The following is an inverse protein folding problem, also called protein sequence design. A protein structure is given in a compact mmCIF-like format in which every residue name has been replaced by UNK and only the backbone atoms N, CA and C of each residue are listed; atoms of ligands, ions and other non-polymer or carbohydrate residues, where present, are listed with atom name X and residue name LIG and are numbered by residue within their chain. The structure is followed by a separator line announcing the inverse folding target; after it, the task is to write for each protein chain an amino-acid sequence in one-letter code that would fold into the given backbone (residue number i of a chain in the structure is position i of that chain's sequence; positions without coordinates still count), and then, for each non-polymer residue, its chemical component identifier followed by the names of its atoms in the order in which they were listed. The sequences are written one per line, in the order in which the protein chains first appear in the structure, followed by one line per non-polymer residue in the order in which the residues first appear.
data_IF_943162265486
#
_entry.id   IF_943162265486
#
_cell.length_a   1.000
_cell.length_b   1.000
_cell.length_c   1.000
_cell.angle_alpha   90.00
_cell.angle_beta   90.00
_cell.angle_gamma   90.00
#
_symmetry.space_group_name_H-M   'P 1'
#
loop_
_entity.id
_entity.type
_entity.pdbx_description
1 polymer ?
#
# COMPACT_ATOMS: atom_id res chain seq x y z
N UNK A 1 24.64 22.86 -9.89
CA UNK A 1 23.37 21.96 -9.88
C UNK A 1 23.96 20.25 -9.75
N UNK A 2 24.83 19.70 -8.87
CA UNK A 2 25.36 18.42 -8.81
C UNK A 2 25.45 17.84 -6.78
N UNK A 3 24.49 17.65 -6.59
CA UNK A 3 24.34 17.33 -4.85
C UNK A 3 23.41 16.30 -4.41
N UNK A 4 22.36 16.12 -5.45
CA UNK A 4 21.15 15.34 -5.25
C UNK A 4 21.56 13.63 -5.10
N UNK A 5 22.93 12.88 -6.42
CA UNK A 5 22.94 11.77 -6.35
C UNK A 5 23.95 10.94 -5.55
N UNK A 6 24.32 11.71 -4.62
CA UNK A 6 25.12 10.90 -3.57
C UNK A 6 24.32 10.67 -2.17
N UNK A 7 23.36 10.80 -2.27
CA UNK A 7 22.30 9.82 -0.91
C UNK A 7 22.09 8.87 -1.19
N UNK A 8 21.81 8.06 -2.84
CA UNK A 8 21.44 7.05 -3.19
C UNK A 8 22.81 6.42 -3.59
N UNK A 9 24.26 6.58 -3.16
CA UNK A 9 25.64 5.58 -3.63
C UNK A 9 25.93 5.29 -2.31
N UNK A 10 25.22 5.46 -1.09
CA UNK A 10 25.77 5.19 0.47
C UNK A 10 24.79 4.37 1.30
N UNK A 11 23.98 3.98 0.35
CA UNK A 11 23.22 2.65 0.62
C UNK A 11 23.89 1.14 0.05
N UNK A 12 24.40 0.94 1.20
CA UNK A 12 25.22 -0.37 1.31
C UNK A 12 24.33 -1.44 1.92
N UNK A 13 23.39 -2.03 1.15
CA UNK A 13 22.39 -2.66 2.33
C UNK A 13 22.80 -3.95 1.73
N UNK A 14 23.74 -4.44 3.28
CA UNK A 14 23.73 -5.84 3.01
C UNK A 14 22.76 -6.92 3.49
N UNK A 15 22.44 -7.77 2.53
CA UNK A 15 21.08 -8.70 2.72
C UNK A 15 21.24 -9.39 3.64
N UNK A 16 20.58 -9.57 5.00
CA UNK A 16 20.74 -10.20 5.89
C UNK A 16 19.14 -11.15 5.81
N UNK A 17 19.02 -12.20 5.15
CA UNK A 17 18.00 -12.88 4.64
C UNK A 17 18.03 -13.87 5.57
N UNK A 18 17.38 -14.37 6.70
CA UNK A 18 17.05 -15.03 7.36
C UNK A 18 15.76 -15.47 7.47
N UNK A 19 15.25 -15.89 6.70
CA UNK A 19 13.25 -16.10 7.10
C UNK A 19 13.14 -17.34 7.98
N UNK A 20 13.18 -17.16 9.32
CA UNK A 20 12.59 -17.52 10.40
C UNK A 20 10.85 -18.00 10.04
N UNK A 21 10.83 -19.11 10.01
CA UNK A 21 9.30 -19.60 9.57
C UNK A 21 8.28 -18.62 10.68
N UNK A 22 6.96 -17.92 10.34
CA UNK A 22 6.48 -17.59 11.07
C UNK A 22 5.12 -18.23 11.14
N UNK A 23 5.00 -19.44 12.02
CA UNK A 23 3.86 -20.43 12.32
C UNK A 23 2.75 -19.28 13.03
N UNK A 24 1.58 -18.84 12.10
CA UNK A 24 0.63 -18.86 12.63
C UNK A 24 -0.58 -19.36 12.90
N UNK A 25 -0.54 -20.51 14.22
CA UNK A 25 -1.48 -21.53 14.75
C UNK A 25 -3.14 -20.55 14.55
N UNK A 26 -3.80 -20.55 13.64
CA UNK A 26 -5.02 -19.85 13.04
C UNK A 26 -5.91 -21.11 14.18
N UNK A 27 -6.33 -20.97 15.33
CA UNK A 27 -7.13 -21.30 16.19
C UNK A 27 -8.95 -20.88 15.41
N UNK A 28 -9.47 -21.45 14.87
CA UNK A 28 -10.95 -20.95 14.14
C UNK A 28 -11.61 -21.46 15.42
N UNK A 29 -11.57 -20.27 16.17
CA UNK A 29 -13.25 -20.89 16.96
C UNK A 29 -14.43 -20.59 16.46
N UNK A 30 -15.65 -21.22 16.15
CA UNK A 30 -16.45 -20.45 15.62
C UNK A 30 -17.36 -19.75 16.78
N UNK A 31 -17.15 -18.76 16.32
CA UNK A 31 -17.93 -17.64 17.37
C UNK A 31 -19.41 -17.71 17.20
N UNK A 32 -20.97 -17.91 17.39
CA UNK A 32 -21.75 -18.00 16.86
C UNK A 32 -22.26 -16.34 16.67
N UNK A 33 -22.83 -15.98 15.64
CA UNK A 33 -23.18 -14.40 15.38
C UNK A 33 -24.49 -14.44 15.43
N UNK A 34 -24.77 -13.47 16.70
CA UNK A 34 -25.55 -12.65 16.94
C UNK A 34 -25.89 -12.13 16.07
N UNK A 35 -27.26 -11.95 15.60
CA UNK A 35 -27.63 -10.84 14.79
C UNK A 35 -27.52 -9.77 15.39
N UNK A 36 -26.61 -8.55 14.54
CA UNK A 36 -26.31 -6.93 14.86
C UNK A 36 -27.59 -6.48 14.23
N UNK A 37 -27.80 -5.51 14.92
CA UNK A 37 -29.00 -4.45 14.52
C UNK A 37 -28.63 -4.05 12.98
N UNK A 38 -29.22 -3.59 11.81
CA UNK A 38 -29.01 -3.58 10.75
C UNK A 38 -28.72 -1.96 10.86
N UNK A 39 -29.30 -1.13 11.95
CA UNK A 39 -28.40 0.63 12.10
C UNK A 39 -27.69 0.76 12.34
N UNK A 40 -26.84 -0.32 13.06
CA UNK A 40 -24.82 0.18 13.51
C UNK A 40 -24.25 -0.39 11.60
N UNK A 41 -24.80 -0.88 11.26
CA UNK A 41 -23.83 -1.35 10.02
C UNK A 41 -24.03 -0.28 8.95
N UNK A 42 -25.36 0.31 9.29
CA UNK A 42 -25.38 1.69 8.31
C UNK A 42 -24.44 2.79 8.79
N UNK A 43 -24.03 3.27 9.72
CA UNK A 43 -23.15 4.09 10.69
C UNK A 43 -21.68 3.91 10.28
N UNK A 44 -21.37 2.56 10.40
CA UNK A 44 -19.96 1.79 10.27
C UNK A 44 -19.64 2.40 8.22
N UNK A 45 -20.96 2.15 7.77
CA UNK A 45 -20.32 2.49 6.40
C UNK A 45 -19.93 3.64 6.34
N UNK A 46 -21.02 4.86 6.37
CA UNK A 46 -20.90 6.50 5.71
C UNK A 46 -19.78 6.66 6.90
N UNK A 47 -19.71 6.47 7.98
CA UNK A 47 -18.01 6.74 8.97
C UNK A 47 -16.65 6.62 7.82
N UNK A 48 -16.76 5.82 7.57
CA UNK A 48 -15.91 5.03 6.41
C UNK A 48 -15.88 5.57 5.20
N UNK A 49 -16.74 5.73 4.30
CA UNK A 49 -17.14 6.74 3.81
C UNK A 49 -16.03 8.31 3.78
N UNK A 50 -16.41 8.91 4.67
CA UNK A 50 -16.11 10.26 5.12
C UNK A 50 -14.86 10.23 5.25
N UNK A 51 -14.33 9.54 6.09
CA UNK A 51 -12.83 8.74 6.38
C UNK A 51 -11.65 8.75 5.05
N UNK A 52 -12.70 7.94 4.27
CA UNK A 52 -11.86 7.61 2.86
C UNK A 52 -11.83 8.90 2.00
N UNK A 53 -13.11 9.74 2.07
CA UNK A 53 -12.78 11.10 0.86
C UNK A 53 -12.00 11.53 1.48
N UNK A 54 -12.21 12.01 2.91
CA UNK A 54 -11.36 12.80 3.64
C UNK A 54 -10.02 12.67 3.77
N UNK A 55 -9.66 11.98 3.98
CA UNK A 55 -8.05 11.00 3.88
C UNK A 55 -7.35 11.21 2.18
N UNK A 56 -8.21 11.07 1.43
CA UNK A 56 -8.10 10.74 0.06
C UNK A 56 -7.52 12.19 -0.13
N UNK A 57 -8.64 13.66 -0.03
CA UNK A 57 -8.57 14.88 -0.69
C UNK A 57 -7.26 15.50 0.57
N UNK A 58 -7.25 14.84 1.51
CA UNK A 58 -6.36 15.09 2.44
C UNK A 58 -4.59 14.59 1.89
N UNK A 59 -4.75 13.90 0.85
CA UNK A 59 -3.72 13.45 0.85
C UNK A 59 -2.96 14.21 -1.33
N UNK A 60 -4.24 13.80 -1.39
CA UNK A 60 -3.86 14.52 -3.13
C UNK A 60 -3.46 16.05 -2.62
N UNK A 61 -4.35 17.11 -1.30
CA UNK A 61 -3.69 18.22 -1.07
C UNK A 61 -2.08 18.23 -0.57
N UNK A 62 -1.69 17.32 0.55
CA UNK A 62 -0.75 17.31 0.98
C UNK A 62 0.25 17.21 0.31
N UNK A 63 0.49 15.95 -0.86
CA UNK A 63 1.40 15.41 -1.82
C UNK A 63 1.08 16.64 -3.44
N UNK A 64 0.16 17.05 -3.94
CA UNK A 64 0.41 17.49 -5.30
C UNK A 64 0.18 19.23 -5.05
N UNK A 65 -0.23 19.60 -3.73
CA UNK A 65 -0.13 21.18 -3.21
C UNK A 65 0.90 21.62 -2.30
N UNK A 66 0.80 21.06 -1.07
CA UNK A 66 1.39 21.28 -0.04
C UNK A 66 3.19 21.17 -0.07
N UNK A 67 3.27 19.95 -0.37
CA UNK A 67 4.70 19.18 -0.72
C UNK A 67 5.52 19.22 -2.06
N UNK A 68 4.48 20.00 -2.77
CA UNK A 68 5.26 19.74 -4.49
C UNK A 68 6.34 20.06 -4.67
N UNK A 69 6.84 21.00 -3.98
CA UNK A 69 8.62 21.64 -4.27
C UNK A 69 9.18 20.70 -3.68
N UNK A 70 9.41 20.06 -2.21
CA UNK A 70 9.51 18.72 -1.88
C UNK A 70 9.83 17.63 -1.90
N UNK A 71 8.87 17.24 -2.64
CA UNK A 71 8.87 15.56 -3.53
C UNK A 71 9.46 15.67 -4.88
N UNK A 72 9.47 16.70 -5.62
CA UNK A 72 9.85 16.80 -7.07
C UNK A 72 9.56 15.48 -7.70
N UNK A 73 10.40 14.84 -8.25
CA UNK A 73 10.84 13.42 -8.99
C UNK A 73 10.17 12.71 -7.70
N UNK A 74 9.82 12.78 -6.33
CA UNK A 74 9.28 11.76 -5.29
C UNK A 74 7.93 11.87 -5.24
N UNK A 75 7.48 12.80 -5.67
CA UNK A 75 5.81 12.96 -5.88
C UNK A 75 4.91 11.86 -6.42
N UNK A 76 5.38 11.09 -7.22
CA UNK A 76 4.75 9.58 -8.00
C UNK A 76 5.46 8.61 -7.80
N UNK A 77 6.18 8.41 -6.20
CA UNK A 77 6.51 7.02 -6.29
C UNK A 77 5.15 6.15 -5.56
N UNK A 78 5.43 5.02 -6.20
CA UNK A 78 5.21 3.70 -6.05
C UNK A 78 3.94 3.74 -4.38
N UNK A 79 4.65 3.57 -3.30
CA UNK A 79 3.83 3.73 -2.10
C UNK A 79 2.65 4.70 -2.11
N UNK A 80 2.91 6.03 -2.74
CA UNK A 80 1.88 6.90 -2.99
C UNK A 80 0.37 6.95 -4.33
N UNK A 81 0.98 5.80 -5.00
CA UNK A 81 -0.31 5.33 -5.50
C UNK A 81 -1.43 4.45 -4.71
N UNK A 82 -0.22 3.34 -4.27
CA UNK A 82 -1.04 2.55 -2.84
C UNK A 82 -1.81 3.52 -1.76
N UNK A 83 -1.49 4.26 -1.05
CA UNK A 83 -2.22 5.21 -0.43
C UNK A 83 -3.11 5.78 -1.21
N UNK A 84 -3.10 5.97 -2.52
CA UNK A 84 -4.45 7.00 -2.97
C UNK A 84 -5.34 5.32 -3.12
N UNK A 85 -5.03 4.39 -3.61
CA UNK A 85 -6.15 3.07 -3.63
C UNK A 85 -6.48 2.97 -2.33
N UNK A 86 -5.97 3.28 -1.23
CA UNK A 86 -6.75 2.52 -0.28
C UNK A 86 -7.46 3.82 0.43
N UNK A 87 -7.61 5.08 -0.16
CA UNK A 87 -8.50 6.38 0.13
C UNK A 87 -9.20 5.95 -0.46
N UNK A 88 -9.11 5.16 -2.19
CA UNK A 88 -10.24 4.64 -2.81
C UNK A 88 -11.37 3.74 -2.27
N UNK A 89 -10.34 2.78 -1.86
CA UNK A 89 -11.06 2.10 -1.14
C UNK A 89 -11.89 2.02 -0.04
N UNK A 90 -11.16 2.96 0.88
CA UNK A 90 -12.14 3.67 2.05
C UNK A 90 -13.34 4.64 1.82
N UNK A 91 -12.88 5.53 0.88
CA UNK A 91 -14.14 6.54 -0.15
C UNK A 91 -15.12 5.44 -0.57
N UNK A 92 -15.51 4.44 -1.05
CA UNK A 92 -16.36 3.26 -1.04
C UNK A 92 -16.59 2.44 -0.26
N UNK A 93 -16.17 2.80 0.98
CA UNK A 93 -16.74 1.50 2.02
C UNK A 93 -15.97 0.23 2.45
N UNK A 94 -14.87 0.39 1.41
CA UNK A 94 -14.12 -0.76 1.76
C UNK A 94 -15.34 -2.11 0.73
N UNK A 95 -16.30 -1.80 -0.41
CA UNK A 95 -17.20 -2.50 -1.11
C UNK A 95 -16.72 -2.96 -2.42
N UNK A 96 -16.03 -1.91 -3.01
CA UNK A 96 -15.07 -1.72 -4.13
C UNK A 96 -14.30 -2.65 -4.55
N UNK A 97 -14.29 -4.46 -4.58
CA UNK A 97 -13.10 -5.02 -4.39
C UNK A 97 -11.80 -4.63 -5.48
N UNK A 98 -11.79 -4.25 -6.32
CA UNK A 98 -10.62 -3.97 -7.06
C UNK A 98 -9.72 -3.02 -6.62
N UNK A 99 -10.02 -2.46 -5.81
CA UNK A 99 -9.12 -1.22 -4.86
C UNK A 99 -8.59 -1.93 -3.73
N UNK A 100 -9.95 -3.02 -2.83
CA UNK A 100 -9.42 -4.24 -2.11
C UNK A 100 -8.29 -4.79 -2.15
N UNK A 101 -8.55 -5.22 -3.62
CA UNK A 101 -7.21 -6.09 -3.97
C UNK A 101 -5.97 -5.60 -3.69
N UNK A 102 -5.56 -4.19 -4.21
CA UNK A 102 -4.62 -3.16 -4.30
C UNK A 102 -3.70 -2.91 -2.97
N UNK A 103 -5.07 -3.29 -2.17
CA UNK A 103 -4.38 -2.77 -1.02
C UNK A 103 -3.81 -4.54 0.03
N UNK A 104 -4.47 -5.32 -0.39
CA UNK A 104 -3.83 -6.28 -0.17
C UNK A 104 -2.89 -7.48 -0.75
N UNK A 105 -2.91 -6.49 -1.96
CA UNK A 105 -1.34 -7.37 -2.80
C UNK A 105 -0.05 -6.04 -2.13
N UNK A 106 -0.87 -4.52 -2.10
CA UNK A 106 0.35 -3.99 -1.58
C UNK A 106 0.97 -4.12 0.06
N UNK A 107 0.16 -4.82 0.55
CA UNK A 107 0.60 -4.82 2.40
C UNK A 107 2.20 -5.53 2.41
N UNK A 108 2.37 -7.00 1.72
CA UNK A 108 3.92 -7.70 1.75
C UNK A 108 4.78 -6.96 1.36
N UNK A 109 4.75 -5.71 0.07
CA UNK A 109 5.48 -4.46 -0.29
C UNK A 109 5.38 -3.85 0.97
N UNK A 110 4.38 -3.22 1.65
CA UNK A 110 4.44 -1.83 1.93
C UNK A 110 5.32 -2.22 3.89
N UNK A 111 4.58 -3.71 4.18
CA UNK A 111 5.75 -4.16 5.38
C UNK A 111 7.45 -4.14 4.87
N UNK A 112 7.54 -4.45 4.09
CA UNK A 112 8.93 -4.26 3.80
C UNK A 112 9.58 -2.74 3.67
N UNK A 113 9.00 -1.77 2.96
CA UNK A 113 9.23 -0.44 3.15
C UNK A 113 9.06 0.46 3.65
N UNK A 114 8.25 0.07 4.56
CA UNK A 114 7.83 1.02 6.13
C UNK A 114 9.57 0.49 7.08
N UNK A 115 9.82 -0.27 6.58
CA UNK A 115 11.43 -0.20 7.21
C UNK A 115 12.28 0.91 6.83
N UNK A 116 11.75 1.42 5.45
CA UNK A 116 12.71 2.53 5.51
C UNK A 116 12.47 3.97 5.59
N UNK A 117 11.49 3.87 6.56
CA UNK A 117 10.49 4.96 7.00
C UNK A 117 10.83 5.12 8.41
N UNK A 118 11.33 4.22 9.08
CA UNK A 118 11.94 3.97 10.06
C UNK A 118 13.27 5.07 10.49
N UNK A 119 14.00 4.58 9.00
CA UNK A 119 15.63 5.11 8.57
C UNK A 119 15.35 6.90 8.29
N UNK A 120 14.06 7.23 7.73
CA UNK A 120 13.83 8.85 7.45
C UNK A 120 13.46 9.07 8.52
N UNK A 121 12.51 8.87 9.33
CA UNK A 121 12.25 9.11 11.14
C UNK A 121 13.69 9.09 11.77
N UNK A 122 14.22 8.55 11.78
CA UNK A 122 15.49 8.64 11.86
C UNK A 122 16.74 9.82 12.20
N UNK A 123 16.69 10.36 10.55
CA UNK A 123 17.00 11.44 10.10
C UNK A 123 16.95 12.32 9.34
N UNK A 124 15.75 12.65 9.59
CA UNK A 124 14.43 13.69 9.20
C UNK A 124 15.00 15.02 9.71
N UNK A 125 16.12 15.10 11.17
CA UNK A 125 16.33 15.94 12.02
C UNK A 125 17.33 16.59 11.13
N UNK A 126 18.52 16.06 10.94
CA UNK A 126 19.84 16.34 10.13
C UNK A 126 19.67 16.36 8.70
N UNK A 127 18.45 16.31 8.15
CA UNK A 127 18.63 16.66 6.38
C UNK A 127 18.32 18.00 6.46
N UNK A 128 18.79 18.34 5.81
CA UNK A 128 18.89 20.45 5.48
C UNK A 128 17.69 20.64 4.01
N UNK A 129 18.12 19.50 3.77
CA UNK A 129 16.63 19.55 2.67
C UNK A 129 14.89 19.55 3.03
N UNK A 130 14.78 19.42 4.59
CA UNK A 130 13.13 19.38 4.87
C UNK A 130 13.76 20.50 6.23
N UNK A 131 14.60 21.22 6.14
CA UNK A 131 14.41 22.21 7.49
C UNK A 131 13.23 22.98 7.36
N UNK A 132 12.54 23.30 6.74
CA UNK A 132 11.47 24.42 6.28
C UNK A 132 10.41 23.35 6.79
N UNK A 133 10.15 22.22 5.40
CA UNK A 133 9.11 22.07 5.58
C UNK A 133 8.57 20.85 6.27
N UNK A 134 9.80 20.74 7.64
CA UNK A 134 10.21 19.62 8.35
C UNK A 134 8.85 18.57 9.08
N UNK A 135 7.45 19.04 9.29
CA UNK A 135 6.38 18.85 9.98
C UNK A 135 5.89 18.15 8.95
N UNK A 136 5.42 18.47 7.63
CA UNK A 136 4.64 18.24 6.73
C UNK A 136 5.60 17.15 6.18
N UNK A 137 6.48 16.58 5.79
CA UNK A 137 7.67 15.93 5.73
C UNK A 137 7.05 14.58 6.79
N UNK A 138 7.63 14.79 7.75
CA UNK A 138 6.54 13.17 8.82
C UNK A 138 5.09 13.61 8.49
N UNK A 139 4.53 14.29 8.47
CA UNK A 139 2.77 13.86 8.26
C UNK A 139 2.78 13.27 6.75
N UNK A 140 3.38 13.66 5.72
CA UNK A 140 3.90 13.11 4.47
C UNK A 140 4.31 11.71 4.60
N UNK A 141 5.03 11.08 5.69
CA UNK A 141 5.16 9.76 5.91
C UNK A 141 4.15 8.93 6.66
N UNK A 142 3.54 9.16 7.83
CA UNK A 142 3.13 8.90 8.68
C UNK A 142 1.67 8.58 8.18
N UNK A 143 1.04 9.44 6.65
CA UNK A 143 -0.30 8.94 6.11
C UNK A 143 0.15 8.03 4.51
N UNK A 144 1.50 7.63 4.75
CA UNK A 144 1.89 6.98 3.13
C UNK A 144 1.53 5.26 3.37
N UNK A 145 2.39 4.65 4.28
CA UNK A 145 2.15 3.46 4.94
C UNK A 145 1.32 3.13 5.81
N UNK A 146 1.71 3.81 6.65
CA UNK A 146 0.65 3.17 7.77
C UNK A 146 -0.70 3.09 7.87
N UNK A 147 -1.11 3.91 7.14
CA UNK A 147 -2.89 3.58 6.68
C UNK A 147 -3.06 2.90 5.93
N UNK A 148 -2.71 2.41 5.17
CA UNK A 148 -2.54 1.29 4.28
C UNK A 148 -2.25 -0.41 4.68
N UNK A 149 -1.06 0.17 6.04
CA UNK A 149 -0.77 -1.21 6.70
C UNK A 149 -2.39 -1.65 7.34
N UNK A 150 -3.14 -0.69 8.18
CA UNK A 150 -3.78 -0.79 8.85
C UNK A 150 -5.27 -1.18 8.56
N UNK A 151 -5.27 -0.81 7.30
CA UNK A 151 -6.84 -1.21 6.09
C UNK A 151 -6.64 -3.12 6.06
N UNK A 152 -5.11 -3.50 5.41
CA UNK A 152 -5.13 -4.38 5.18
C UNK A 152 -5.09 -5.55 6.31
N UNK A 153 -4.38 -4.92 7.77
CA UNK A 153 -4.69 -6.03 8.51
C UNK A 153 -6.15 -5.86 9.21
N UNK A 154 -6.68 -4.89 9.61
CA UNK A 154 -8.51 -4.98 9.32
C UNK A 154 -9.08 -5.78 8.34
N UNK A 155 -8.92 -5.62 7.13
CA UNK A 155 -9.37 -6.47 6.35
C UNK A 155 -9.33 -8.30 6.35
N UNK A 156 -7.79 -7.99 6.91
CA UNK A 156 -6.90 -9.60 7.27
C UNK A 156 -8.06 -10.11 8.48
N UNK A 157 -8.27 -9.42 9.28
CA UNK A 157 -8.94 -9.92 10.63
C UNK A 157 -10.17 -10.06 10.80
N UNK A 158 -10.96 -9.50 9.67
CA UNK A 158 -12.32 -9.75 9.81
C UNK A 158 -12.73 -10.49 8.02
N UNK A 159 -12.05 -11.34 8.09
CA UNK A 159 -11.81 -12.38 6.93
C UNK A 159 -12.09 -11.83 5.57
N UNK A 160 -10.92 -11.49 4.96
CA UNK A 160 -10.09 -10.76 3.63
C UNK A 160 -11.26 -11.44 2.70
N UNK A 161 -12.02 -12.24 2.44
CA UNK A 161 -12.49 -13.10 1.23
C UNK A 161 -13.97 -11.83 1.47
N UNK A 162 -14.19 -11.43 2.60
CA UNK A 162 -15.53 -10.36 2.83
C UNK A 162 -15.03 -9.17 2.07
N UNK A 163 -13.88 -8.55 1.45
CA UNK A 163 -13.68 -7.43 1.24
C UNK A 163 -13.45 -8.14 -0.64
N UNK A 164 -12.76 -8.74 -0.94
CA UNK A 164 -12.14 -8.78 -2.34
C UNK A 164 -12.95 -10.40 -2.79
N UNK A 165 -13.83 -10.10 -3.47
CA UNK A 165 -14.75 -11.13 -3.66
C UNK A 165 -14.91 -11.13 -5.63
N UNK A 166 -13.70 -11.81 -6.22
CA UNK A 166 -13.50 -11.59 -7.40
C UNK A 166 -14.41 -13.07 -8.22
N UNK A 167 -14.76 -12.30 -9.07
CA UNK A 167 -15.69 -13.79 -9.82
C UNK A 167 -14.90 -14.63 -10.68
N UNK A 168 -13.41 -14.40 -11.09
CA UNK A 168 -12.50 -15.56 -11.09
C UNK A 168 -11.20 -15.04 -11.06
N UNK A 169 -10.15 -15.97 -11.25
CA UNK A 169 -8.81 -15.31 -11.19
C UNK A 169 -8.26 -14.44 -12.69
N UNK A 170 -9.18 -14.83 -13.31
CA UNK A 170 -8.59 -13.47 -14.53
C UNK A 170 -9.27 -12.31 -13.76
N UNK A 171 -10.09 -12.12 -13.63
CA UNK A 171 -10.47 -10.36 -13.27
C UNK A 171 -9.54 -10.08 -12.01
N UNK A 172 -9.35 -10.75 -11.10
CA UNK A 172 -7.66 -10.56 -10.29
C UNK A 172 -6.57 -10.30 -10.76
N UNK A 173 -6.06 -10.90 -12.34
CA UNK A 173 -4.98 -10.37 -13.20
C UNK A 173 -5.46 -9.28 -13.61
N UNK A 174 -6.49 -8.71 -14.21
CA UNK A 174 -6.81 -8.23 -15.04
C UNK A 174 -6.95 -6.59 -14.41
N UNK A 175 -7.47 -6.54 -12.78
CA UNK A 175 -7.33 -5.41 -12.17
C UNK A 175 -6.42 -5.43 -12.14
N UNK A 176 -5.36 -6.30 -10.82
CA UNK A 176 -3.37 -5.65 -10.95
C UNK A 176 -3.13 -5.49 -12.16
N UNK A 177 -3.42 -5.73 -13.45
CA UNK A 177 -2.66 -5.40 -14.04
C UNK A 177 -2.52 -3.54 -14.12
N UNK A 178 -4.33 -3.47 -14.87
CA UNK A 178 -4.78 -2.42 -14.74
C UNK A 178 -4.48 -0.99 -14.06
N UNK A 179 -4.57 -1.49 -12.84
CA UNK A 179 -4.24 -0.45 -11.32
C UNK A 179 -2.65 -0.64 -11.00
N UNK A 180 -2.05 -1.32 -11.97
CA UNK A 180 -0.28 -0.77 -11.59
C UNK A 180 -0.17 -0.45 -13.14
N UNK A 181 -0.37 -0.74 -14.18
CA UNK A 181 0.01 0.25 -15.43
C UNK A 181 0.24 2.33 -14.73
N UNK A 182 -0.61 2.78 -14.69
CA UNK A 182 -0.13 3.79 -14.04
C UNK A 182 0.94 4.14 -13.06
N UNK A 183 1.41 3.22 -12.59
CA UNK A 183 2.84 3.98 -11.93
C UNK A 183 3.79 3.43 -12.93
N UNK A 184 3.68 2.39 -13.70
CA UNK A 184 4.46 2.14 -14.71
C UNK A 184 4.98 3.28 -15.75
N UNK A 185 3.66 4.24 -15.95
CA UNK A 185 3.89 5.61 -16.87
C UNK A 185 4.11 6.75 -16.28
N UNK A 186 3.35 6.54 -15.04
CA UNK A 186 4.02 8.06 -14.58
C UNK A 186 5.21 8.56 -13.60
N UNK A 187 5.51 7.33 -12.91
CA UNK A 187 6.95 7.16 -11.92
C UNK A 187 8.29 7.48 -12.88
N UNK A 188 8.58 8.59 -12.37
CA UNK A 188 9.74 9.16 -13.74
C UNK A 188 10.92 8.34 -13.13
N UNK A 189 11.11 7.79 -12.08
CA UNK A 189 12.06 6.65 -11.97
C UNK A 189 12.19 5.73 -13.23
N UNK A 190 11.07 4.70 -13.52
CA UNK A 190 10.76 3.81 -14.23
C UNK A 190 10.91 4.20 -15.36
N UNK A 191 10.78 5.76 -15.65
CA UNK A 191 10.75 5.55 -17.15
C UNK A 191 12.39 6.78 -17.85
N UNK A 192 13.04 6.92 -16.33
CA UNK A 192 14.00 7.65 -16.42
C UNK A 192 15.27 7.09 -15.72
N UNK A 193 15.24 6.44 -14.48
CA UNK A 193 16.51 6.81 -13.52
C UNK A 193 16.57 5.04 -12.24
N UNK A 194 15.69 4.67 -12.70
CA UNK A 194 15.90 3.30 -12.10
C UNK A 194 17.32 2.36 -12.97
N UNK A 195 18.03 1.97 -11.68
CA UNK A 195 18.89 0.77 -12.43
C UNK A 195 18.87 -0.59 -12.20
N UNK A 196 19.11 -1.16 -13.58
CA UNK A 196 18.80 -2.28 -13.49
C UNK A 196 18.27 -3.43 -12.01
N UNK A 197 19.53 -3.18 -11.43
CA UNK A 197 18.97 -4.48 -10.33
C UNK A 197 18.05 -4.04 -9.32
N UNK A 198 17.95 -2.94 -9.09
CA UNK A 198 16.65 -2.12 -8.16
C UNK A 198 15.55 -2.47 -8.57
N UNK A 199 15.16 -2.07 -10.02
CA UNK A 199 13.84 -2.64 -10.58
C UNK A 199 13.45 -4.18 -10.49
N UNK A 200 14.32 -4.73 -10.73
CA UNK A 200 14.22 -6.30 -10.80
C UNK A 200 13.44 -6.31 -9.24
N UNK A 201 14.37 -6.15 -8.09
CA UNK A 201 13.44 -6.07 -7.22
C UNK A 201 11.88 -6.09 -6.88
N UNK A 202 12.13 -4.75 -7.10
CA UNK A 202 10.36 -4.32 -7.25
C UNK A 202 9.65 -4.83 -7.75
N UNK A 203 9.66 -5.60 -9.27
CA UNK A 203 8.56 -6.36 -10.20
C UNK A 203 8.59 -7.62 -9.60
N UNK A 204 9.54 -7.94 -9.04
CA UNK A 204 9.91 -9.34 -8.47
C UNK A 204 8.76 -9.55 -7.03
N UNK A 205 8.80 -8.31 -6.47
CA UNK A 205 8.24 -8.04 -4.91
C UNK A 205 6.84 -8.15 -5.46
N UNK A 206 6.42 -7.44 -6.50
CA UNK A 206 4.93 -7.40 -7.17
C UNK A 206 4.32 -8.26 -7.67
N UNK A 207 5.30 -9.51 -8.49
CA UNK A 207 4.70 -10.55 -8.81
C UNK A 207 4.72 -11.44 -7.86
N UNK A 208 5.68 -11.88 -7.09
CA UNK A 208 5.23 -12.75 -5.72
C UNK A 208 4.04 -12.13 -4.78
N UNK A 209 4.09 -10.90 -4.82
CA UNK A 209 2.52 -10.53 -3.79
C UNK A 209 1.49 -10.79 -4.61
N UNK A 210 1.29 -10.31 -5.94
CA UNK A 210 0.26 -10.86 -6.94
C UNK A 210 -0.08 -12.50 -7.10
N UNK A 211 0.78 -13.03 -7.21
CA UNK A 211 1.36 -14.74 -6.74
C UNK A 211 0.71 -15.30 -5.87
N UNK A 212 1.08 -15.16 -4.66
CA UNK A 212 0.84 -15.30 -2.89
C UNK A 212 -0.66 -14.62 -3.24
N UNK A 213 -1.41 -14.00 -3.70
CA UNK A 213 -3.09 -13.75 -3.73
C UNK A 213 -3.43 -14.69 -4.30
N UNK A 214 -3.53 -14.88 -5.60
CA UNK A 214 -3.71 -15.68 -6.87
C UNK A 214 -4.02 -17.45 -6.23
N UNK A 215 -2.71 -17.61 -5.51
CA UNK A 215 -2.41 -19.05 -5.04
C UNK A 215 -3.42 -18.76 -3.78
N UNK A 216 -3.55 -17.88 -2.96
CA UNK A 216 -4.40 -17.99 -1.89
C UNK A 216 -5.93 -17.82 -1.94
N UNK A 217 -6.52 -17.31 -3.34
CA UNK A 217 -7.69 -17.54 -3.63
C UNK A 217 -8.16 -18.47 -4.57
N UNK A 218 -7.33 -18.79 -5.56
CA UNK A 218 -7.58 -20.60 -5.65
C UNK A 218 -7.22 -21.62 -5.08
N UNK A 219 -6.63 -21.76 -3.74
CA UNK A 219 -6.55 -23.19 -3.17
C UNK A 219 -7.25 -22.61 -1.81
N UNK A 220 -7.27 -21.52 -0.58
CA UNK A 220 -7.66 -21.16 0.22
C UNK A 220 -9.40 -21.20 0.11
N UNK A 221 -9.72 -20.53 -1.15
CA UNK A 221 -11.02 -20.00 -1.34
C UNK A 221 -11.49 -20.26 -2.46
N UNK A 222 -11.21 -21.38 -3.50
CA UNK A 222 -12.11 -22.19 -4.33
C UNK A 222 -12.35 -21.24 -5.36
N UNK A 223 -11.55 -19.98 -5.90
CA UNK A 223 -11.84 -19.42 -6.63
C UNK A 223 -11.65 -19.59 -8.23
N UNK A 224 -12.60 -19.70 -8.80
CA UNK A 224 -12.92 -20.99 -10.23
C UNK A 224 -11.51 -19.83 -11.14
N UNK A 225 -10.76 -20.57 -12.04
CA UNK A 225 -9.82 -19.98 -13.01
C UNK A 225 -10.91 -19.04 -13.99
N UNK A 226 -11.62 -19.34 -14.51
CA UNK A 226 -12.56 -18.58 -15.28
C UNK A 226 -14.04 -18.63 -15.69
#
# INVERSE_FOLDING_TARGET
MCQLDRCFSQCNARPIWTFTSFRIGLIAKSVPLSVSNTSDSMGYLEITIVLGVSFLLFRIWLVEFKLSDGLQFRRRYFSRFFTYYTGLALAFGLTAYPFNIMVIVAFPILIVTSMWDVNFYRRVKSQPYWVEKRRWAVVERLTLHPPVVVVAIFMILNDARNYIQPPNLITIVVTVVILFVPFFLLDERWTRRYKWPEALIVIGLVVASGTSLLLAEAFLWGVPLW
#
